data_IF_287275504731
#
_entry.id   IF_287275504731
#
_cell.length_a   1.000
_cell.length_b   1.000
_cell.length_c   1.000
_cell.angle_alpha   90.00
_cell.angle_beta   90.00
_cell.angle_gamma   90.00
#
_symmetry.space_group_name_H-M   'P 1'
#
loop_
_entity.id
_entity.type
_entity.pdbx_description
1 polymer ?
#
# COMPACT_ATOMS: atom_id res chain seq x y z
N UNK A 1 24.89 27.44 -64.01
CA UNK A 1 24.27 26.47 -63.71
C UNK A 1 23.54 25.53 -64.31
N UNK A 2 23.21 24.42 -64.93
CA UNK A 2 22.27 23.87 -65.12
C UNK A 2 21.03 23.92 -64.43
N UNK A 3 20.22 23.64 -65.04
CA UNK A 3 18.54 23.97 -63.89
C UNK A 3 18.63 22.74 -63.49
N UNK A 4 18.84 21.49 -63.82
CA UNK A 4 19.16 20.37 -62.94
C UNK A 4 19.54 20.19 -61.74
N UNK A 5 20.84 20.72 -61.38
CA UNK A 5 21.82 20.95 -60.69
C UNK A 5 21.35 22.09 -59.25
N UNK A 6 20.13 23.06 -59.79
CA UNK A 6 19.91 23.94 -59.13
C UNK A 6 18.68 23.27 -58.29
N UNK A 7 18.13 22.36 -59.03
CA UNK A 7 17.19 21.01 -58.45
C UNK A 7 17.18 20.39 -57.36
N UNK A 8 18.06 19.57 -57.72
CA UNK A 8 19.34 18.68 -57.21
C UNK A 8 19.66 19.63 -55.61
N UNK A 9 20.25 20.71 -55.77
CA UNK A 9 20.68 21.29 -53.99
C UNK A 9 18.93 21.83 -53.62
N UNK A 10 17.67 22.06 -53.87
CA UNK A 10 16.58 22.05 -52.90
C UNK A 10 15.95 21.19 -52.32
N UNK A 11 16.48 19.85 -53.39
CA UNK A 11 15.60 18.37 -52.85
C UNK A 11 16.83 18.28 -51.46
N UNK A 12 18.00 18.30 -51.68
CA UNK A 12 18.93 18.16 -50.54
C UNK A 12 18.88 18.81 -49.77
N UNK A 13 18.41 20.06 -49.38
CA UNK A 13 18.37 21.35 -48.35
C UNK A 13 16.99 20.94 -47.83
N UNK A 14 15.46 20.55 -48.86
CA UNK A 14 14.62 19.52 -48.39
C UNK A 14 14.90 18.69 -46.98
N UNK A 15 15.60 17.77 -47.42
CA UNK A 15 15.77 16.11 -46.71
C UNK A 15 16.38 16.82 -45.61
N UNK A 16 17.56 17.52 -45.69
CA UNK A 16 18.46 18.36 -44.38
C UNK A 16 17.13 18.85 -43.03
N UNK A 17 16.34 19.65 -43.99
CA UNK A 17 15.66 20.67 -43.22
C UNK A 17 14.55 19.78 -42.47
N UNK A 18 14.03 18.63 -43.30
CA UNK A 18 13.09 17.71 -42.64
C UNK A 18 13.78 17.10 -41.79
N UNK A 19 15.18 16.46 -41.54
CA UNK A 19 15.58 15.17 -40.99
C UNK A 19 16.03 16.06 -39.76
N UNK A 20 16.59 17.66 -39.62
CA UNK A 20 16.90 18.16 -38.38
C UNK A 20 15.61 18.50 -37.84
N UNK A 21 14.40 18.99 -38.72
CA UNK A 21 13.09 18.90 -37.78
C UNK A 21 12.48 17.65 -37.45
N UNK A 22 12.51 16.63 -38.00
CA UNK A 22 12.02 15.58 -37.60
C UNK A 22 12.57 15.09 -36.17
N UNK A 23 14.37 15.26 -35.82
CA UNK A 23 15.41 15.15 -34.49
C UNK A 23 14.83 16.13 -34.00
N UNK A 24 14.39 17.20 -34.32
CA UNK A 24 14.29 18.22 -32.76
C UNK A 24 12.89 18.64 -32.78
N UNK A 25 12.07 17.52 -33.16
CA UNK A 25 10.73 18.34 -33.14
C UNK A 25 9.89 16.87 -32.69
N UNK A 26 10.25 15.36 -32.61
CA UNK A 26 10.32 14.15 -32.13
C UNK A 26 10.58 13.89 -30.74
N UNK A 27 10.39 14.46 -29.98
CA UNK A 27 10.96 14.93 -28.61
C UNK A 27 9.61 14.43 -28.20
N UNK A 28 9.87 13.24 -27.15
CA UNK A 28 8.85 12.47 -26.37
C UNK A 28 7.86 13.53 -25.55
N UNK A 29 6.80 13.74 -25.34
CA UNK A 29 6.18 14.64 -24.43
C UNK A 29 6.41 13.30 -23.06
N UNK A 30 7.62 14.16 -22.33
CA UNK A 30 7.50 13.71 -21.41
C UNK A 30 6.37 13.46 -20.35
N UNK A 31 5.47 12.26 -19.84
CA UNK A 31 4.64 12.72 -18.77
C UNK A 31 4.92 13.33 -17.37
N UNK A 32 4.42 14.34 -17.29
CA UNK A 32 4.48 15.11 -16.00
C UNK A 32 4.77 14.15 -14.33
N UNK A 33 4.23 12.83 -14.76
CA UNK A 33 4.67 11.78 -13.60
C UNK A 33 4.80 10.72 -14.50
N UNK A 34 6.45 10.39 -14.63
CA UNK A 34 7.18 9.24 -14.95
C UNK A 34 7.33 8.75 -13.59
N UNK A 35 6.38 7.40 -13.72
CA UNK A 35 7.10 6.41 -12.87
C UNK A 35 8.33 6.09 -13.04
N UNK A 36 9.46 6.42 -11.66
CA UNK A 36 10.60 6.12 -12.25
C UNK A 36 10.82 4.07 -12.00
N UNK A 37 10.33 3.99 -13.34
CA UNK A 37 10.90 2.35 -13.67
C UNK A 37 12.29 2.46 -13.20
N UNK A 38 12.35 2.10 -11.75
CA UNK A 38 13.75 1.87 -11.11
C UNK A 38 14.55 1.15 -11.70
N UNK A 39 15.25 1.04 -12.92
CA UNK A 39 16.34 0.38 -13.29
C UNK A 39 17.07 0.57 -11.82
N UNK A 40 16.62 -1.04 -11.19
CA UNK A 40 17.19 -1.36 -9.75
C UNK A 40 18.88 -1.09 -9.71
N UNK A 41 19.17 0.00 -8.96
CA UNK A 41 20.39 0.16 -8.08
C UNK A 41 21.10 -1.56 -8.22
N UNK A 42 21.78 -2.01 -9.01
CA UNK A 42 22.53 -3.32 -8.84
C UNK A 42 23.00 -3.87 -7.21
N UNK A 43 22.87 -2.68 -6.58
CA UNK A 43 23.71 -2.39 -5.64
C UNK A 43 23.10 -2.74 -4.38
N UNK A 44 21.33 -2.48 -4.23
CA UNK A 44 20.48 -2.29 -3.61
C UNK A 44 19.78 -3.77 -3.75
N UNK A 45 19.82 -4.60 -5.07
CA UNK A 45 19.41 -6.01 -5.38
C UNK A 45 20.44 -6.68 -4.32
N UNK A 46 21.88 -7.20 -4.30
CA UNK A 46 22.97 -7.22 -4.26
C UNK A 46 22.29 -7.38 -2.56
N UNK A 47 22.19 -5.94 -1.98
CA UNK A 47 22.39 -6.01 -0.41
C UNK A 47 20.85 -6.93 -0.28
N UNK A 48 19.47 -6.71 -0.71
CA UNK A 48 18.25 -7.79 -0.10
C UNK A 48 19.17 -9.04 -0.43
N UNK A 49 20.06 -9.82 -1.57
CA UNK A 49 20.18 -11.19 -2.13
C UNK A 49 20.72 -11.21 -0.65
N UNK A 50 21.71 -10.72 -0.14
CA UNK A 50 22.82 -11.06 1.18
C UNK A 50 21.85 -10.95 2.26
N UNK A 51 21.24 -10.30 2.35
CA UNK A 51 19.70 -10.16 3.71
C UNK A 51 19.19 -11.64 3.69
N UNK A 52 18.73 -11.91 2.55
CA UNK A 52 18.15 -12.98 2.32
C UNK A 52 18.19 -14.11 2.26
N UNK A 53 19.59 -14.31 2.36
CA UNK A 53 20.22 -15.50 2.21
C UNK A 53 21.04 -15.87 3.88
N UNK A 54 21.72 -14.96 4.46
CA UNK A 54 21.81 -14.39 5.43
C UNK A 54 20.27 -15.00 6.55
N UNK A 55 19.22 -14.59 6.24
CA UNK A 55 18.06 -15.08 7.11
C UNK A 55 17.60 -16.31 6.53
N UNK A 56 17.78 -16.91 5.60
CA UNK A 56 17.71 -18.44 5.25
C UNK A 56 18.51 -19.34 6.26
N UNK A 57 19.74 -18.59 6.35
CA UNK A 57 20.68 -19.30 7.43
C UNK A 57 20.72 -19.59 8.59
N UNK A 58 19.33 -18.59 8.99
CA UNK A 58 18.95 -18.69 11.17
C UNK A 58 18.04 -20.47 10.94
N UNK A 59 18.78 -20.96 11.54
CA UNK A 59 18.52 -22.26 12.34
C UNK A 59 18.33 -21.98 13.68
N UNK A 60 16.77 -22.46 13.77
CA UNK A 60 16.37 -22.44 15.36
C UNK A 60 17.60 -23.72 15.81
N UNK A 61 18.23 -24.14 17.19
CA UNK A 61 18.98 -25.51 17.69
C UNK A 61 18.11 -25.85 18.76
N UNK A 62 17.26 -26.96 18.05
CA UNK A 62 16.55 -27.42 18.75
C UNK A 62 16.93 -28.25 20.41
N UNK A 63 18.13 -28.05 20.46
CA UNK A 63 18.82 -28.84 21.37
C UNK A 63 18.43 -27.81 22.44
N UNK A 64 17.78 -26.91 22.45
CA UNK A 64 17.59 -25.76 24.17
C UNK A 64 16.56 -26.29 24.30
N UNK A 65 15.79 -26.47 23.22
CA UNK A 65 14.01 -27.38 24.11
C UNK A 65 14.31 -28.71 24.87
N UNK A 66 15.24 -29.57 24.35
CA UNK A 66 15.71 -30.81 25.23
C UNK A 66 16.37 -30.56 26.39
N UNK A 67 16.93 -29.19 26.67
CA UNK A 67 17.56 -28.96 28.02
C UNK A 67 16.32 -29.21 29.62
N UNK A 68 17.00 -29.81 30.81
CA UNK A 68 16.02 -30.07 31.45
C UNK A 68 15.67 -28.51 32.19
N UNK A 69 16.39 -27.29 31.91
CA UNK A 69 16.64 -26.48 32.19
C UNK A 69 15.27 -25.58 31.84
N UNK A 70 14.86 -25.33 30.54
CA UNK A 70 13.62 -25.38 29.64
C UNK A 70 12.84 -26.03 29.62
N UNK A 71 12.84 -27.27 29.84
CA UNK A 71 11.32 -27.96 30.61
C UNK A 71 10.76 -27.60 31.58
N UNK A 72 11.50 -27.40 32.38
CA UNK A 72 11.29 -26.66 33.58
C UNK A 72 10.50 -25.15 34.14
N UNK A 73 10.55 -24.91 33.12
CA UNK A 73 10.15 -23.34 32.37
C UNK A 73 8.51 -23.01 32.45
N UNK A 74 7.75 -23.16 33.77
CA UNK A 74 5.94 -22.22 33.88
C UNK A 74 6.15 -21.63 32.87
N UNK A 75 4.64 -21.41 32.01
CA UNK A 75 4.72 -20.11 31.70
C UNK A 75 3.26 -19.82 32.57
N UNK A 76 3.56 -18.23 33.04
CA UNK A 76 2.53 -17.50 34.20
C UNK A 76 1.81 -16.67 33.30
N UNK A 77 1.41 -17.03 31.96
CA UNK A 77 0.17 -15.77 31.05
C UNK A 77 -0.92 -16.02 32.07
N UNK A 78 -1.85 -14.62 32.29
CA UNK A 78 -2.49 -14.32 33.10
C UNK A 78 -3.82 -14.50 32.07
N UNK A 79 -4.93 -15.16 32.60
CA UNK A 79 -6.04 -15.43 31.86
C UNK A 79 -6.60 -13.65 31.49
N UNK A 80 -6.88 -13.15 30.22
CA UNK A 80 -7.53 -12.17 29.52
C UNK A 80 -8.84 -12.00 29.84
N UNK A 81 -9.61 -11.39 30.84
CA UNK A 81 -10.55 -11.12 31.04
C UNK A 81 -11.19 -10.27 29.70
N UNK A 82 -11.99 -10.46 28.93
CA UNK A 82 -13.00 -9.72 28.23
C UNK A 82 -13.35 -8.73 28.33
N UNK A 83 -12.43 -7.86 27.79
CA UNK A 83 -13.01 -6.41 27.83
C UNK A 83 -14.33 -6.16 27.19
N UNK A 84 -14.92 -5.46 27.31
CA UNK A 84 -16.21 -4.61 26.49
C UNK A 84 -16.11 -4.37 24.85
N UNK A 85 -17.02 -4.53 24.32
CA UNK A 85 -16.67 -4.64 22.59
C UNK A 85 -16.27 -2.69 22.57
N UNK A 86 -15.48 -2.00 21.82
CA UNK A 86 -15.00 -1.05 21.72
C UNK A 86 -15.90 -0.07 20.92
N UNK A 87 -16.32 1.34 21.27
CA UNK A 87 -16.98 2.41 20.59
C UNK A 87 -17.13 1.73 18.95
N UNK A 88 -18.46 2.80 18.21
CA UNK A 88 -18.67 2.12 16.77
C UNK A 88 -17.61 2.99 16.17
N UNK A 89 -16.93 2.48 14.84
CA UNK A 89 -16.12 3.45 14.42
C UNK A 89 -16.54 4.45 13.47
N UNK A 90 -16.05 5.64 14.54
CA UNK A 90 -16.60 7.31 13.88
C UNK A 90 -16.61 7.45 12.82
N UNK A 91 -15.02 7.00 11.78
CA UNK A 91 -14.90 7.11 10.34
C UNK A 91 -16.04 5.74 9.56
N UNK A 92 -16.43 5.09 10.18
CA UNK A 92 -17.28 3.77 8.97
C UNK A 92 -18.26 5.06 8.56
N UNK A 93 -18.10 4.56 6.84
CA UNK A 93 -18.80 4.95 5.68
C UNK A 93 -20.27 5.38 6.01
N UNK A 94 -21.01 6.28 5.90
CA UNK A 94 -22.58 6.72 6.31
C UNK A 94 -23.34 5.85 5.34
N UNK A 95 -23.52 4.66 5.27
CA UNK A 95 -24.15 3.72 4.16
C UNK A 95 -24.55 2.45 4.80
N UNK A 96 -23.70 1.93 6.35
CA UNK A 96 -24.20 0.14 6.40
C UNK A 96 -24.46 0.48 7.67
N UNK A 97 -24.70 1.53 8.09
CA UNK A 97 -25.71 1.03 9.55
C UNK A 97 -26.61 0.22 9.35
N UNK A 98 -26.34 -1.19 9.38
CA UNK A 98 -27.31 -2.39 9.64
C UNK A 98 -26.78 -2.87 10.95
N UNK A 99 -27.82 -3.00 11.80
CA UNK A 99 -28.05 -3.75 13.18
C UNK A 99 -27.24 -3.49 14.31
N UNK A 100 -26.58 -2.09 14.95
CA UNK A 100 -25.78 -1.57 15.80
C UNK A 100 -26.77 -0.81 16.69
N UNK A 101 -28.19 0.17 15.80
CA UNK A 101 -28.63 0.73 16.84
C UNK A 101 -29.81 0.74 17.18
N UNK A 102 -30.74 -0.85 17.04
CA UNK A 102 -31.45 -1.54 17.77
C UNK A 102 -31.59 -2.20 18.70
N UNK A 103 -31.12 -1.75 19.66
CA UNK A 103 -30.53 -2.42 21.07
C UNK A 103 -30.75 -1.59 22.36
N UNK A 104 -31.19 -0.45 22.02
CA UNK A 104 -31.44 0.91 23.15
C UNK A 104 -32.70 1.10 23.58
N UNK A 105 -33.57 1.20 22.77
CA UNK A 105 -34.79 1.82 22.96
C UNK A 105 -35.98 0.66 23.15
N UNK A 106 -35.88 -0.36 24.51
CA UNK A 106 -36.52 -1.00 25.53
C UNK A 106 -36.30 -0.72 26.90
N UNK A 107 -37.06 0.85 27.68
CA UNK A 107 -36.62 0.87 28.86
C UNK A 107 -37.17 2.19 29.09
N UNK A 108 -38.74 2.80 28.70
CA UNK A 108 -39.38 4.01 28.95
C UNK A 108 -40.50 3.98 29.30
N UNK A 109 -41.66 2.85 29.46
CA UNK A 109 -43.06 2.73 29.24
C UNK A 109 -43.13 2.12 30.51
N UNK A 110 -43.16 3.39 31.90
CA UNK A 110 -43.71 2.90 32.89
C UNK A 110 -44.32 4.21 33.82
N UNK A 111 -45.21 4.38 33.48
CA UNK A 111 -46.32 5.54 33.55
C UNK A 111 -46.54 5.31 35.28
N UNK A 112 -46.56 5.92 36.63
CA UNK A 112 -46.85 5.79 37.37
C UNK A 112 -48.53 6.06 37.13
N UNK A 113 -49.72 5.18 37.55
CA UNK A 113 -51.22 5.74 37.87
C UNK A 113 -50.82 6.62 39.38
N UNK A 114 -51.15 7.56 39.43
CA UNK A 114 -51.33 8.39 40.46
C UNK A 114 -53.04 8.20 40.76
N UNK A 115 -53.14 7.23 41.86
CA UNK A 115 -54.91 7.64 41.70
C UNK A 115 -55.50 8.96 42.63
N UNK A 116 -56.85 9.09 42.35
CA UNK A 116 -57.88 9.42 42.71
C UNK A 116 -57.83 9.12 44.31
N UNK A 117 -58.26 10.49 45.05
CA UNK A 117 -58.89 10.51 46.36
C UNK A 117 -58.85 12.01 47.18
N UNK A 118 -59.42 13.04 47.39
CA UNK A 118 -60.60 12.77 48.17
C UNK A 118 -61.16 14.34 47.92
#
# INVERSE_FOLDING_TARGET
MKRGTLIVIIIVLLAIGFFSYSHFFGGSSEPLLATESGNGNPAVDQDLINLLLTLKNIRLDNSLFADPAYQSLQDFGKDLVPEPVGRPNPFAPLGNISAASQAGAASSAGAPSIGTKK
#
